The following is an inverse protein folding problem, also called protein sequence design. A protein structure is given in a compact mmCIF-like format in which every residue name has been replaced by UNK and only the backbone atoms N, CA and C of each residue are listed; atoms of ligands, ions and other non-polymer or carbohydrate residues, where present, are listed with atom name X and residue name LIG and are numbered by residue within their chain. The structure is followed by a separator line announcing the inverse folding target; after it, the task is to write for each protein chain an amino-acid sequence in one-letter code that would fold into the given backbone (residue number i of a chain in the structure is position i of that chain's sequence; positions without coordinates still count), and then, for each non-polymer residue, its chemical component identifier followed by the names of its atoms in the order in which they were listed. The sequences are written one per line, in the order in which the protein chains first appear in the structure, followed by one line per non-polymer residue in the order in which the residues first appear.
data_IF_026472292733
#
_entry.id   IF_026472292733
#
_cell.length_a   1.000
_cell.length_b   1.000
_cell.length_c   1.000
_cell.angle_alpha   90.00
_cell.angle_beta   90.00
_cell.angle_gamma   90.00
#
_symmetry.space_group_name_H-M   'P 1'
#
loop_
_entity.id
_entity.type
_entity.pdbx_description
1 polymer ?
#
# COMPACT_ATOMS: atom_id res chain seq x y z
N UNK A 1 -1.77 -29.92 -3.32
CA UNK A 1 -0.55 -31.05 -3.46
C UNK A 1 0.50 -31.35 -3.99
N UNK A 2 0.77 -30.59 -5.01
CA UNK A 2 2.16 -31.09 -5.64
C UNK A 2 2.77 -29.84 -5.58
N UNK A 3 2.21 -28.20 -5.29
CA UNK A 3 3.10 -27.17 -4.98
C UNK A 3 3.57 -27.40 -3.55
N UNK A 4 2.75 -28.12 -2.54
CA UNK A 4 3.27 -28.47 -1.31
C UNK A 4 4.42 -29.10 -0.94
N UNK A 5 4.38 -30.37 -1.56
CA UNK A 5 5.81 -31.06 -1.91
C UNK A 5 7.27 -30.47 -2.76
N UNK A 6 6.89 -29.44 -3.25
CA UNK A 6 7.87 -28.33 -3.62
C UNK A 6 8.46 -27.74 -2.53
N UNK A 7 7.58 -27.09 -1.11
CA UNK A 7 8.46 -26.34 -0.40
C UNK A 7 9.45 -26.98 0.70
N UNK A 8 10.42 -25.83 0.92
CA UNK A 8 11.88 -25.90 1.43
C UNK A 8 11.45 -26.70 3.12
N UNK A 9 12.19 -27.45 3.30
CA UNK A 9 12.20 -28.30 4.81
C UNK A 9 11.54 -27.33 5.82
N UNK A 10 11.26 -27.79 6.60
CA UNK A 10 10.47 -26.93 7.86
C UNK A 10 11.68 -26.30 8.46
N UNK A 11 12.26 -26.52 8.78
CA UNK A 11 13.67 -25.89 9.29
C UNK A 11 13.96 -24.47 8.76
N UNK A 12 13.99 -24.87 7.47
CA UNK A 12 14.44 -23.79 6.64
C UNK A 12 13.38 -22.46 6.54
N UNK A 13 12.51 -23.06 6.44
CA UNK A 13 11.18 -22.46 6.15
C UNK A 13 10.99 -21.60 7.82
N UNK A 14 11.42 -22.24 8.91
CA UNK A 14 11.63 -21.53 10.03
C UNK A 14 12.24 -20.65 10.37
N UNK A 15 13.86 -20.40 9.27
CA UNK A 15 14.47 -19.46 9.17
C UNK A 15 14.45 -18.68 8.70
N UNK A 16 13.30 -18.42 7.87
CA UNK A 16 12.71 -17.07 7.41
C UNK A 16 12.23 -15.92 8.41
N UNK A 17 13.25 -15.15 8.39
CA UNK A 17 12.36 -13.64 9.41
C UNK A 17 11.32 -13.22 9.08
N UNK A 18 11.37 -12.42 7.60
CA UNK A 18 10.64 -11.29 7.29
C UNK A 18 10.24 -11.77 5.48
N UNK A 19 9.23 -11.42 5.51
CA UNK A 19 8.56 -11.73 3.65
C UNK A 19 8.10 -10.76 3.53
N UNK A 20 8.85 -9.69 2.31
CA UNK A 20 8.30 -8.50 1.83
C UNK A 20 7.40 -9.46 0.88
N UNK A 21 5.85 -8.57 0.59
CA UNK A 21 4.94 -8.61 -0.13
C UNK A 21 3.93 -7.39 -0.52
N UNK A 22 3.08 -7.76 -1.41
CA UNK A 22 1.81 -6.94 -1.87
C UNK A 22 0.89 -7.21 -1.27
N UNK A 23 0.45 -5.60 -1.22
CA UNK A 23 -0.88 -6.27 0.03
C UNK A 23 -2.59 -6.93 -0.41
N UNK A 24 -2.00 -8.32 -0.81
CA UNK A 24 -2.68 -9.34 -1.40
C UNK A 24 -3.32 -10.26 -0.20
N UNK A 25 -4.51 -10.27 0.15
CA UNK A 25 -5.01 -11.43 1.19
C UNK A 25 -4.91 -12.81 0.93
N UNK A 26 -4.77 -13.29 -0.08
CA UNK A 26 -4.61 -14.69 -0.68
C UNK A 26 -3.30 -14.52 -0.65
N UNK A 27 -2.27 -13.90 -1.07
CA UNK A 27 -0.39 -13.84 -0.74
C UNK A 27 -0.56 -14.19 0.80
N UNK A 28 -1.20 -13.42 1.74
CA UNK A 28 -0.81 -12.97 2.90
C UNK A 28 -1.38 -14.61 3.83
N UNK A 29 -2.63 -14.93 3.03
CA UNK A 29 -2.89 -16.30 3.68
C UNK A 29 -1.72 -17.28 3.43
N UNK A 30 -1.63 -17.50 2.13
CA UNK A 30 -0.50 -18.54 1.87
C UNK A 30 0.90 -18.35 2.57
N UNK A 31 1.32 -17.41 2.97
CA UNK A 31 2.60 -17.14 3.39
C UNK A 31 2.65 -17.06 5.49
N UNK A 32 1.12 -17.15 5.79
CA UNK A 32 0.58 -17.58 7.05
C UNK A 32 0.78 -18.85 7.01
N UNK A 33 0.21 -19.33 6.32
CA UNK A 33 0.05 -21.53 6.26
C UNK A 33 1.43 -21.61 6.33
N UNK A 34 2.38 -21.39 4.92
CA UNK A 34 3.48 -21.96 5.23
C UNK A 34 4.67 -21.60 5.84
N UNK A 35 5.05 -20.12 6.22
CA UNK A 35 5.92 -19.44 7.04
C UNK A 35 5.04 -19.21 8.27
N UNK A 36 4.63 -19.70 9.12
CA UNK A 36 4.05 -19.03 10.25
C UNK A 36 5.36 -18.00 11.36
N UNK A 37 6.35 -17.91 11.50
CA UNK A 37 7.10 -17.42 11.69
C UNK A 37 7.45 -16.31 11.72
N UNK A 38 7.42 -15.63 10.09
CA UNK A 38 7.97 -14.83 9.34
C UNK A 38 6.94 -13.55 9.34
N UNK A 39 7.70 -12.68 9.86
CA UNK A 39 6.67 -11.14 9.98
C UNK A 39 6.54 -10.76 7.90
N UNK A 40 5.02 -10.61 7.85
CA UNK A 40 4.87 -10.33 6.87
C UNK A 40 5.02 -8.46 6.76
N UNK A 41 6.15 -7.95 5.80
CA UNK A 41 6.44 -6.68 5.24
C UNK A 41 5.65 -6.21 3.92
N UNK A 42 4.38 -5.33 4.00
CA UNK A 42 4.26 -4.75 3.08
C UNK A 42 5.32 -3.05 2.07
N UNK A 43 5.01 -3.99 0.96
CA UNK A 43 5.91 -2.46 0.53
C UNK A 43 5.34 -1.11 0.79
N UNK A 44 6.24 -0.82 1.04
CA UNK A 44 5.84 1.26 0.98
C UNK A 44 5.41 1.64 0.05
N UNK A 45 5.28 1.46 -0.95
CA UNK A 45 4.91 2.03 -2.42
C UNK A 45 3.29 1.51 -2.19
N UNK A 46 3.20 0.56 -1.81
CA UNK A 46 1.31 0.44 -1.91
C UNK A 46 0.68 1.29 -1.34
N UNK A 47 1.28 1.62 0.19
CA UNK A 47 0.62 2.22 1.44
C UNK A 47 0.62 3.54 0.78
N UNK A 48 1.73 4.28 0.24
CA UNK A 48 2.43 5.83 -0.74
C UNK A 48 0.96 6.02 -1.61
N UNK A 49 0.76 4.94 -1.93
CA UNK A 49 0.17 4.91 -3.33
C UNK A 49 -1.36 5.57 -2.70
N UNK A 50 -1.92 4.71 -2.11
CA UNK A 50 -3.14 4.47 -1.20
C UNK A 50 -3.58 5.96 -0.69
N UNK A 51 -2.17 6.50 -0.02
CA UNK A 51 -2.18 7.62 0.53
C UNK A 51 -2.48 8.65 -0.48
N UNK A 52 -1.73 8.70 -1.93
CA UNK A 52 -1.96 9.81 -2.75
C UNK A 52 -3.17 9.65 -3.72
N UNK A 53 -3.72 8.60 -3.66
CA UNK A 53 -5.21 8.46 -4.17
C UNK A 53 -5.98 8.93 -3.45
N UNK A 54 -5.95 8.65 -2.01
CA UNK A 54 -6.75 9.62 -0.98
C UNK A 54 -6.77 10.91 -1.11
N UNK A 55 -5.61 11.55 -1.27
CA UNK A 55 -5.55 13.13 -0.70
C UNK A 55 -5.71 13.56 -2.28
N UNK A 56 -5.98 12.68 -3.67
CA UNK A 56 -6.33 13.56 -4.72
C UNK A 56 -7.70 13.57 -4.84
N UNK A 57 -8.30 12.30 -4.29
CA UNK A 57 -10.06 12.25 -4.04
C UNK A 57 -10.71 13.33 -3.02
N UNK A 58 -10.05 13.69 -2.11
CA UNK A 58 -10.40 14.68 -1.12
C UNK A 58 -9.72 15.94 -2.11
N UNK A 59 -8.85 16.09 -2.34
CA UNK A 59 -9.11 17.18 -2.92
C UNK A 59 -9.44 17.59 -4.02
N UNK A 60 -10.12 17.06 -5.48
CA UNK A 60 -11.14 16.70 -6.21
C UNK A 60 -12.51 17.11 -5.98
N UNK A 61 -12.62 16.63 -4.65
CA UNK A 61 -13.67 16.45 -4.29
C UNK A 61 -14.53 18.62 -3.19
N UNK A 62 -13.30 18.52 -2.94
CA UNK A 62 -13.25 20.12 -2.39
C UNK A 62 -13.41 20.80 -3.88
N UNK A 63 -11.95 20.75 -4.37
CA UNK A 63 -11.96 21.88 -5.12
C UNK A 63 -13.15 22.00 -6.48
N UNK A 64 -14.39 20.71 -6.77
CA UNK A 64 -15.80 20.47 -7.11
C UNK A 64 -16.83 21.65 -5.85
N UNK A 65 -16.40 21.51 -4.72
CA UNK A 65 -17.34 21.83 -3.94
C UNK A 65 -17.02 24.09 -3.98
N UNK A 66 -16.39 24.12 -3.91
CA UNK A 66 -15.67 25.66 -4.08
C UNK A 66 -15.88 26.05 -5.16
N UNK A 67 -15.80 25.32 -6.32
CA UNK A 67 -16.51 25.70 -7.33
C UNK A 67 -17.79 26.10 -7.73
N UNK A 68 -18.39 25.44 -7.23
CA UNK A 68 -20.12 25.78 -6.88
C UNK A 68 -20.49 26.98 -6.16
N UNK A 69 -19.56 27.19 -4.81
CA UNK A 69 -19.20 28.58 -3.94
C UNK A 69 -19.04 29.38 -4.71
N UNK A 70 -18.09 29.63 -6.01
CA UNK A 70 -18.22 30.57 -6.66
C UNK A 70 -16.21 30.95 -6.32
N UNK A 71 -15.73 30.64 -5.29
CA UNK A 71 -14.29 30.68 -5.41
C UNK A 71 -13.46 29.25 -5.22
N UNK A 72 -13.41 29.41 -6.82
CA UNK A 72 -12.28 27.99 -7.43
C UNK A 72 -10.60 28.37 -6.92
N UNK A 73 -10.36 29.45 -6.52
CA UNK A 73 -8.88 29.60 -6.51
C UNK A 73 -8.29 28.55 -6.22
N UNK A 74 -8.08 28.60 -4.33
CA UNK A 74 -7.75 28.06 -3.23
C UNK A 74 -7.01 26.90 -3.76
N UNK A 75 -7.61 25.80 -4.46
CA UNK A 75 -6.77 24.45 -4.84
C UNK A 75 -6.94 24.16 -6.13
N UNK A 76 -6.92 25.18 -7.15
CA UNK A 76 -6.29 25.06 -8.45
C UNK A 76 -4.93 24.80 -8.50
N UNK A 77 -4.47 24.54 -8.97
CA UNK A 77 -2.91 24.00 -9.03
C UNK A 77 -2.23 23.73 -8.30
N UNK A 78 -2.90 23.22 -7.36
CA UNK A 78 -2.10 22.96 -5.57
C UNK A 78 -1.82 21.67 -5.69
N UNK A 79 -2.29 20.64 -6.77
CA UNK A 79 -1.88 19.25 -7.22
C UNK A 79 -0.47 18.30 -6.66
N UNK A 80 0.14 19.11 -7.54
CA UNK A 80 1.75 18.68 -6.93
C UNK A 80 2.32 19.22 -5.50
N UNK A 81 1.64 19.89 -4.93
CA UNK A 81 1.97 20.15 -3.25
C UNK A 81 1.10 19.34 -2.58
N UNK A 82 0.79 18.61 -2.51
CA UNK A 82 0.41 17.64 -1.85
C UNK A 82 0.66 16.06 -2.10
N UNK A 83 1.56 15.56 -3.37
CA UNK A 83 2.37 14.94 -3.85
C UNK A 83 3.63 14.65 -2.97
N UNK A 84 4.36 15.73 -2.44
CA UNK A 84 5.44 15.83 -2.04
C UNK A 84 5.47 15.30 -0.79
N UNK A 85 6.35 14.92 -0.52
CA UNK A 85 6.76 14.26 0.91
C UNK A 85 7.75 15.58 1.85
N UNK A 86 7.33 15.61 3.41
CA UNK A 86 8.33 16.60 4.12
C UNK A 86 9.69 16.36 4.11
N UNK A 87 10.28 15.35 2.85
CA UNK A 87 11.95 15.18 2.47
C UNK A 87 11.80 15.67 1.50
N UNK A 88 12.57 17.15 0.79
CA UNK A 88 13.56 17.60 0.21
C UNK A 88 13.62 19.29 0.21
#
# INVERSE_FOLDING_TARGET
RALEAALPQEAQRRAVQAVAMDMSAAYEASVRMTLPAAVVVFDKFHVVKMLHEAIEKTRRSEAAQMAKQGDPSLLKGTRYWWLKGVDK
#
